data_IF_054421903618
#
_entry.id   IF_054421903618
#
_cell.length_a   1.000
_cell.length_b   1.000
_cell.length_c   1.000
_cell.angle_alpha   90.00
_cell.angle_beta   90.00
_cell.angle_gamma   90.00
#
_symmetry.space_group_name_H-M   'P 1'
#
loop_
_entity.id
_entity.type
_entity.pdbx_description
1 polymer ?
#
# COMPACT_ATOMS: atom_id res chain seq x y z
N UNK A 1 1.81 -5.59 -3.00
CA UNK A 1 2.05 -6.08 -4.40
C UNK A 1 2.36 -7.88 -4.26
N UNK A 2 2.85 -8.23 -3.19
CA UNK A 2 3.32 -9.34 -3.30
C UNK A 2 2.49 -10.22 -3.26
N UNK A 3 1.11 -10.14 -2.12
CA UNK A 3 -0.05 -10.98 -1.91
C UNK A 3 -0.87 -11.04 -3.19
N UNK A 4 -0.66 -9.91 -4.19
CA UNK A 4 -1.94 -10.03 -5.16
C UNK A 4 -1.43 -10.33 -6.65
N UNK A 5 0.51 -10.42 -6.80
CA UNK A 5 1.11 -11.31 -7.83
C UNK A 5 1.27 -12.44 -8.16
N UNK A 6 1.11 -13.15 -9.05
CA UNK A 6 0.86 -14.44 -9.61
C UNK A 6 1.74 -15.35 -9.67
N UNK A 7 2.99 -15.09 -8.17
CA UNK A 7 4.25 -15.64 -7.72
C UNK A 7 5.36 -16.20 -8.91
N UNK A 8 6.16 -16.82 -8.36
CA UNK A 8 6.86 -17.18 -9.46
C UNK A 8 6.57 -18.03 -10.45
N UNK A 9 5.64 -18.55 -10.70
CA UNK A 9 5.38 -19.43 -11.93
C UNK A 9 5.58 -20.87 -11.61
N UNK A 10 6.21 -21.25 -10.71
CA UNK A 10 6.79 -22.57 -10.21
C UNK A 10 5.77 -23.87 -9.57
N UNK A 11 5.03 -22.55 -8.49
CA UNK A 11 4.63 -22.91 -7.64
C UNK A 11 3.02 -22.64 -7.95
N UNK A 12 1.93 -23.20 -7.49
CA UNK A 12 0.55 -22.65 -7.15
C UNK A 12 0.41 -21.90 -6.19
N UNK A 13 -0.06 -20.82 -6.67
CA UNK A 13 -0.52 -19.57 -5.86
C UNK A 13 -1.79 -19.93 -5.17
N UNK A 14 -2.31 -20.13 -3.69
CA UNK A 14 -3.71 -19.52 -3.55
C UNK A 14 -4.30 -18.33 -4.59
N UNK A 15 -5.49 -17.97 -4.39
CA UNK A 15 -6.07 -17.23 -5.00
C UNK A 15 -6.10 -16.30 -3.82
N UNK A 16 -6.34 -14.76 -4.21
CA UNK A 16 -5.81 -13.49 -3.13
C UNK A 16 -7.06 -13.88 -2.35
N UNK A 17 -7.23 -13.13 -0.83
CA UNK A 17 -8.38 -13.44 0.10
C UNK A 17 -7.93 -12.08 0.71
N UNK A 18 -8.85 -11.13 -0.09
CA UNK A 18 -9.10 -9.89 0.61
C UNK A 18 -9.70 -9.59 2.10
N UNK A 19 -10.64 -10.95 2.43
CA UNK A 19 -10.95 -10.53 3.90
C UNK A 19 -9.88 -10.83 4.71
N UNK A 20 -9.19 -11.36 4.55
CA UNK A 20 -7.75 -12.34 5.51
C UNK A 20 -6.62 -11.50 5.19
N UNK A 21 -6.31 -10.32 3.98
CA UNK A 21 -5.52 -9.49 3.69
C UNK A 21 -5.74 -8.23 4.27
N UNK A 22 -7.53 -8.04 4.77
CA UNK A 22 -7.77 -6.42 5.66
C UNK A 22 -7.44 -7.14 6.82
N UNK A 23 -8.10 -8.15 7.65
CA UNK A 23 -7.74 -8.58 8.82
C UNK A 23 -6.35 -8.56 8.82
N UNK A 24 -5.19 -8.96 8.30
CA UNK A 24 -4.04 -9.07 8.57
C UNK A 24 -3.44 -7.80 8.64
N UNK A 25 -3.78 -6.75 7.90
CA UNK A 25 -3.12 -5.14 7.70
C UNK A 25 -4.05 -4.93 9.10
N UNK A 26 -4.72 -4.64 9.46
CA UNK A 26 -5.65 -4.06 10.73
C UNK A 26 -5.17 -4.45 11.81
N UNK A 27 -4.64 -5.69 12.16
CA UNK A 27 -3.89 -6.49 13.21
C UNK A 27 -2.08 -5.77 13.33
N UNK A 28 -1.70 -5.65 11.91
CA UNK A 28 -0.66 -4.80 11.97
C UNK A 28 -0.68 -3.32 12.15
N UNK A 29 -1.50 -2.98 11.69
CA UNK A 29 -1.36 -1.03 11.79
C UNK A 29 -2.10 -0.98 13.56
N UNK A 30 -2.74 -2.22 14.13
CA UNK A 30 -3.12 -1.87 14.99
C UNK A 30 -1.45 -1.82 15.85
N UNK A 31 -0.94 -3.19 16.00
CA UNK A 31 -0.07 -3.19 16.77
C UNK A 31 1.04 -1.67 16.65
N UNK A 32 1.23 -1.13 15.76
CA UNK A 32 1.99 0.69 15.66
C UNK A 32 1.49 1.44 16.09
N UNK A 33 0.42 1.42 16.26
CA UNK A 33 -0.82 2.55 17.33
C UNK A 33 -0.40 2.28 18.67
N UNK A 34 -0.17 1.33 19.07
CA UNK A 34 0.14 0.15 20.67
C UNK A 34 1.31 0.96 20.82
N UNK A 35 2.16 0.77 19.99
CA UNK A 35 3.75 1.61 19.88
C UNK A 35 3.72 3.04 19.69
N UNK A 36 3.50 3.45 18.93
CA UNK A 36 3.53 5.10 18.73
C UNK A 36 1.66 5.75 18.48
N UNK A 37 1.37 5.37 19.28
CA UNK A 37 -0.06 6.01 19.44
C UNK A 37 -0.45 7.45 18.67
N UNK A 38 0.71 8.75 19.05
CA UNK A 38 0.42 10.09 18.00
C UNK A 38 1.18 10.03 16.94
N UNK A 39 1.64 8.49 16.35
CA UNK A 39 2.01 8.54 14.92
C UNK A 39 0.85 8.65 13.71
N UNK A 40 1.25 9.43 12.39
CA UNK A 40 0.14 9.34 11.65
C UNK A 40 0.72 8.12 10.62
N UNK A 41 -0.44 6.97 9.84
CA UNK A 41 -0.11 6.54 9.19
C UNK A 41 -0.14 6.75 7.61
N UNK A 42 0.51 6.12 6.59
CA UNK A 42 -0.22 6.37 5.41
C UNK A 42 0.13 5.06 4.81
N UNK A 43 -0.44 3.98 4.27
CA UNK A 43 -1.24 3.23 3.45
C UNK A 43 -0.78 3.32 1.73
N UNK A 44 0.13 3.25 1.39
CA UNK A 44 0.36 3.31 -0.36
C UNK A 44 -0.42 2.18 -0.76
N UNK A 45 -0.62 2.49 -2.25
CA UNK A 45 -0.91 1.55 -3.13
C UNK A 45 0.30 1.15 -3.90
N UNK A 46 0.09 0.17 -4.43
CA UNK A 46 1.53 -0.07 -5.34
C UNK A 46 1.90 0.52 -7.07
N UNK A 47 2.61 1.02 -7.28
CA UNK A 47 3.05 1.26 -8.74
C UNK A 47 2.88 0.16 -9.72
N UNK A 48 3.32 -0.68 -9.36
CA UNK A 48 3.05 -2.13 -9.60
C UNK A 48 2.38 -2.80 -9.88
N UNK A 49 1.03 -2.71 -9.65
CA UNK A 49 0.11 -3.22 -9.25
C UNK A 49 -1.17 -2.31 -10.42
N UNK A 50 -1.85 -3.05 -11.14
CA UNK A 50 -2.46 -1.80 -12.28
C UNK A 50 -3.87 -3.73 -13.01
N UNK A 51 -5.05 -2.02 -13.15
CA UNK A 51 -6.57 -3.02 -13.52
C UNK A 51 -7.04 -3.13 -12.02
N UNK A 52 -7.81 -4.24 -12.34
CA UNK A 52 -8.53 -4.92 -11.29
C UNK A 52 -8.14 -5.27 -9.88
N UNK A 53 -6.80 -5.77 -9.71
CA UNK A 53 -6.00 -6.33 -9.06
C UNK A 53 -5.52 -4.92 -7.99
N UNK A 54 -5.57 -3.14 -8.86
CA UNK A 54 -5.20 -2.19 -7.73
C UNK A 54 -6.43 -1.94 -7.40
N UNK A 55 -7.83 -1.61 -8.36
CA UNK A 55 -9.25 -1.43 -7.35
C UNK A 55 -9.14 -2.30 -6.11
N UNK A 56 -8.80 -3.80 -6.44
CA UNK A 56 -8.80 -4.52 -4.92
C UNK A 56 -8.16 -4.21 -3.80
N UNK A 57 -6.82 -3.82 -4.45
CA UNK A 57 -6.11 -3.34 -3.38
C UNK A 57 -6.58 -2.07 -2.50
N UNK A 58 -6.80 -1.02 -3.17
CA UNK A 58 -7.30 0.32 -2.33
C UNK A 58 -8.78 -0.20 -2.09
N UNK A 59 -9.33 -0.95 -2.53
CA UNK A 59 -10.25 -1.25 -1.47
C UNK A 59 -10.25 -1.54 -0.44
N UNK A 60 -9.44 -3.08 0.13
CA UNK A 60 -8.84 -3.27 0.87
C UNK A 60 -7.89 -2.20 2.03
N UNK A 61 -7.37 -1.12 1.46
CA UNK A 61 -6.48 -0.25 2.31
C UNK A 61 -7.74 0.56 2.33
N UNK A 62 -8.55 1.26 1.88
CA UNK A 62 -10.17 1.84 2.11
C UNK A 62 -10.50 1.36 3.78
N UNK A 63 -10.62 -0.09 3.92
CA UNK A 63 -11.26 -1.10 4.67
C UNK A 63 -10.14 -0.93 5.78
N UNK A 64 -9.14 -0.98 5.91
CA UNK A 64 -8.14 -1.16 6.99
C UNK A 64 -8.43 0.71 7.68
N UNK A 65 -8.36 1.34 6.53
CA UNK A 65 -8.62 2.67 6.92
C UNK A 65 -9.65 3.22 8.11
N UNK A 66 -10.96 2.43 7.10
CA UNK A 66 -11.83 3.08 7.98
C UNK A 66 -12.11 2.07 9.26
N UNK A 67 -11.00 1.36 9.64
CA UNK A 67 -11.34 0.69 11.07
C UNK A 67 -10.61 1.42 11.85
N UNK A 68 -9.87 2.88 11.76
CA UNK A 68 -9.05 3.47 12.34
C UNK A 68 -9.23 4.76 12.39
N UNK A 69 -9.91 5.04 11.35
CA UNK A 69 -10.21 6.78 11.15
C UNK A 69 -11.28 7.57 12.26
N UNK A 70 -11.70 6.79 13.37
CA UNK A 70 -12.51 7.64 14.51
C UNK A 70 -11.06 8.16 15.41
N UNK A 71 -10.08 7.50 15.78
CA UNK A 71 -9.01 7.59 16.91
C UNK A 71 -7.71 7.73 16.09
N UNK A 72 -7.42 7.92 15.24
CA UNK A 72 -6.11 7.96 14.23
C UNK A 72 -5.61 8.80 13.00
N UNK A 73 -4.70 8.99 13.02
CA UNK A 73 -5.02 9.71 11.39
C UNK A 73 -4.36 8.88 10.47
N UNK A 74 -4.86 8.38 9.50
CA UNK A 74 -4.81 7.18 8.51
C UNK A 74 -5.15 8.14 7.07
N UNK A 75 -4.06 8.08 6.41
CA UNK A 75 -4.24 8.40 4.83
C UNK A 75 -3.79 7.58 4.08
N UNK A 76 -4.45 7.19 3.33
CA UNK A 76 -4.11 6.59 1.62
C UNK A 76 -3.57 6.94 0.78
N UNK A 77 -2.69 6.95 -0.21
CA UNK A 77 -1.59 7.17 -1.19
C UNK A 77 -1.98 6.42 -2.42
N UNK A 78 -2.44 6.50 -3.70
CA UNK A 78 -2.82 5.85 -4.64
C UNK A 78 -1.40 6.45 -5.70
N UNK A 79 -0.32 5.42 -6.16
CA UNK A 79 0.29 5.33 -7.08
C UNK A 79 -0.07 5.20 -8.55
N UNK A 80 0.03 6.25 -9.21
CA UNK A 80 0.03 5.68 -10.69
C UNK A 80 0.51 4.77 -11.17
N UNK A 81 0.14 3.89 -11.67
CA UNK A 81 0.34 2.53 -12.60
C UNK A 81 1.46 2.97 -12.85
N UNK A 82 3.14 2.12 -13.11
CA UNK A 82 4.14 2.09 -13.84
C UNK A 82 4.37 0.96 -14.42
N UNK A 83 5.57 1.05 -15.42
CA UNK A 83 5.86 0.35 -15.75
C UNK A 83 7.55 0.10 -15.52
N UNK A 84 8.02 -0.68 -14.93
CA UNK A 84 9.42 -0.24 -14.30
C UNK A 84 10.72 -0.98 -15.58
N UNK A 85 11.83 -0.36 -15.04
CA UNK A 85 12.77 0.11 -15.94
C UNK A 85 13.59 -1.13 -15.03
N UNK A 86 13.77 -1.54 -14.09
CA UNK A 86 14.17 -2.57 -12.99
C UNK A 86 14.30 -3.86 -13.29
N UNK A 87 14.48 -4.77 -12.82
CA UNK A 87 14.99 -6.28 -12.85
C UNK A 87 13.86 -6.99 -12.05
N UNK A 88 13.18 -8.21 -13.06
CA UNK A 88 11.94 -8.79 -12.62
C UNK A 88 10.96 -7.60 -12.02
N UNK A 89 10.57 -7.02 -12.84
CA UNK A 89 9.38 -5.76 -12.65
C UNK A 89 9.39 -5.41 -11.38
N UNK A 90 10.41 -4.86 -11.10
CA UNK A 90 10.89 -3.60 -10.16
C UNK A 90 11.27 -2.47 -10.06
N UNK A 91 10.81 -1.20 -9.75
CA UNK A 91 11.36 0.11 -9.99
C UNK A 91 12.93 0.37 -9.98
N UNK A 92 13.36 0.95 -11.17
CA UNK A 92 15.10 1.55 -11.09
C UNK A 92 15.21 2.74 -10.64
N UNK A 93 16.39 3.10 -10.57
CA UNK A 93 16.24 4.71 -9.90
C UNK A 93 15.85 5.60 -10.17
N UNK A 94 15.95 5.88 -11.80
CA UNK A 94 15.11 6.75 -12.62
C UNK A 94 13.49 6.53 -12.16
N UNK A 95 12.88 5.45 -11.99
CA UNK A 95 11.41 4.72 -11.21
C UNK A 95 11.57 5.47 -10.05
N UNK A 96 12.01 5.04 -9.15
CA UNK A 96 11.82 5.62 -8.15
C UNK A 96 11.79 7.34 -7.49
N UNK A 97 12.75 7.89 -8.38
CA UNK A 97 12.83 9.57 -8.26
C UNK A 97 11.51 9.74 -8.41
N UNK A 98 10.51 9.23 -9.79
CA UNK A 98 9.18 9.69 -10.16
C UNK A 98 9.06 9.55 -8.99
N UNK A 99 8.12 8.28 -8.54
CA UNK A 99 7.83 7.81 -6.58
C UNK A 99 8.07 8.75 -5.76
N UNK A 100 9.02 9.29 -5.50
CA UNK A 100 9.75 10.33 -4.46
C UNK A 100 9.11 11.49 -4.76
N UNK A 101 9.33 11.97 -5.81
CA UNK A 101 8.78 13.72 -6.62
C UNK A 101 7.05 13.11 -5.95
N UNK A 102 6.44 12.17 -6.78
CA UNK A 102 5.04 12.69 -6.03
C UNK A 102 4.30 12.03 -4.43
N UNK A 103 5.11 10.96 -4.17
CA UNK A 103 5.36 11.14 -2.26
C UNK A 103 5.85 12.35 -1.95
N UNK A 104 6.27 13.04 -1.57
CA UNK A 104 7.17 14.50 -0.91
C UNK A 104 6.04 14.94 -0.74
N UNK A 105 5.31 16.04 -1.42
CA UNK A 105 4.26 17.00 -1.24
C UNK A 105 3.23 16.18 -0.58
N UNK A 106 2.62 14.52 -0.51
CA UNK A 106 1.64 13.95 0.31
C UNK A 106 2.25 14.00 1.51
N UNK A 107 3.30 13.49 2.04
CA UNK A 107 3.57 13.79 2.98
C UNK A 107 4.15 14.69 3.97
N UNK A 108 4.44 15.85 3.33
CA UNK A 108 4.48 16.98 3.70
C UNK A 108 3.20 17.85 4.52
N UNK A 109 2.07 17.37 3.33
CA UNK A 109 1.01 17.41 3.71
C UNK A 109 0.13 16.74 5.22
N UNK A 110 0.71 15.86 5.26
CA UNK A 110 0.10 14.50 6.26
C UNK A 110 0.76 14.66 7.28
N UNK A 111 2.27 15.57 7.62
CA UNK A 111 2.78 15.57 8.49
C UNK A 111 1.57 17.01 8.91
N UNK A 112 1.62 18.30 8.38
CA UNK A 112 1.34 19.37 9.06
C UNK A 112 -0.35 18.94 9.56
N UNK A 113 -1.04 17.75 9.18
CA UNK A 113 -2.38 17.63 9.57
C UNK A 113 -3.03 17.33 11.64
#
# INVERSE_FOLDING_TARGET
TNDLSDGDGEKERKAFDPEKYTSAYINFVQRIFDRSPNTKLALLTSPMVAGEKADLLLECLQNVKSHFDTDHTVAIFEFDPMTPGGCGYHPDLDDHKVLADELIPFYADLLKK
#
